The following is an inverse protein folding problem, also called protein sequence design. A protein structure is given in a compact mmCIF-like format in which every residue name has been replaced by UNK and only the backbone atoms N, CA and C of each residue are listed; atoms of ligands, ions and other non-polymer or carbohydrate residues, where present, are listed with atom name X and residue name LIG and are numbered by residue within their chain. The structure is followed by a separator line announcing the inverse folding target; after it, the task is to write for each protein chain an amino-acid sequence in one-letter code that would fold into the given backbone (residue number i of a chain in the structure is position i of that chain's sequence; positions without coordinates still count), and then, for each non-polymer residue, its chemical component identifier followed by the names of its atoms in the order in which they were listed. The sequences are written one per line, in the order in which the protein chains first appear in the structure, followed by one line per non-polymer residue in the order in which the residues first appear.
data_IF_759371257826
#
_entry.id   IF_759371257826
#
_cell.length_a   1.000
_cell.length_b   1.000
_cell.length_c   1.000
_cell.angle_alpha   90.00
_cell.angle_beta   90.00
_cell.angle_gamma   90.00
#
_symmetry.space_group_name_H-M   'P 1'
#
loop_
_entity.id
_entity.type
_entity.pdbx_description
1 polymer ?
#
# COMPACT_ATOMS: atom_id res chain seq x y z
N UNK A 1 4.72 2.24 -10.27
CA UNK A 1 4.32 2.80 -8.95
C UNK A 1 2.76 2.42 -8.76
N UNK A 2 2.08 1.82 -8.40
CA UNK A 2 1.18 0.72 -8.47
C UNK A 2 -0.04 2.25 -8.66
N UNK A 3 -0.34 2.86 -8.21
CA UNK A 3 -1.53 3.74 -8.05
C UNK A 3 -1.52 4.99 -9.46
N UNK A 4 -0.94 4.78 -10.32
CA UNK A 4 -0.51 5.71 -11.39
C UNK A 4 -1.46 5.23 -12.78
N UNK A 5 -1.89 3.82 -12.64
CA UNK A 5 -2.39 4.03 -13.85
C UNK A 5 -3.63 3.79 -13.73
N UNK A 6 -4.19 3.87 -14.67
CA UNK A 6 -5.63 4.36 -15.82
C UNK A 6 -6.76 2.88 -15.03
N UNK A 7 -6.30 2.19 -14.58
CA UNK A 7 -6.90 0.83 -14.35
C UNK A 7 -7.77 1.64 -12.48
N UNK A 8 -6.97 2.39 -11.54
CA UNK A 8 -7.71 2.14 -10.48
C UNK A 8 -8.61 4.32 -10.81
N UNK A 9 -8.54 5.02 -11.49
CA UNK A 9 -9.41 5.73 -12.14
C UNK A 9 -10.79 5.65 -12.20
N UNK A 10 -10.82 4.60 -12.52
CA UNK A 10 -12.58 4.30 -12.85
C UNK A 10 -13.31 3.11 -11.46
N UNK A 11 -12.42 2.68 -10.44
CA UNK A 11 -12.83 2.28 -8.91
C UNK A 11 -12.22 2.95 -8.13
N UNK A 12 -11.97 4.02 -7.73
CA UNK A 12 -11.32 4.86 -6.80
C UNK A 12 -11.85 6.51 -7.21
N UNK A 13 -12.16 7.55 -6.31
CA UNK A 13 -12.20 8.74 -6.62
C UNK A 13 -10.68 8.96 -6.87
N UNK A 14 -9.96 10.36 -7.37
CA UNK A 14 -8.84 10.90 -7.20
C UNK A 14 -8.19 11.00 -5.71
N UNK A 15 -9.27 11.26 -4.58
CA UNK A 15 -8.79 11.96 -3.42
C UNK A 15 -8.37 10.46 -2.71
N UNK A 16 -9.09 9.08 -3.10
CA UNK A 16 -8.89 8.07 -2.54
C UNK A 16 -7.34 7.65 -3.24
N UNK A 17 -7.63 7.59 -4.62
CA UNK A 17 -6.20 7.40 -4.91
C UNK A 17 -4.79 7.90 -4.61
N UNK A 18 -5.25 9.71 -3.96
CA UNK A 18 -4.00 9.97 -3.38
C UNK A 18 -3.53 9.27 -2.16
N UNK A 19 -4.96 8.89 -1.33
CA UNK A 19 -4.46 8.22 -0.03
C UNK A 19 -3.72 6.87 -0.11
N UNK A 20 -4.44 6.27 -1.25
CA UNK A 20 -3.53 4.53 -1.34
C UNK A 20 -2.29 5.00 -1.71
N UNK A 21 -1.92 6.04 -2.73
CA UNK A 21 -0.31 6.25 -3.29
C UNK A 21 0.07 6.25 -2.02
N UNK A 22 -0.67 7.40 -1.07
CA UNK A 22 0.66 7.91 -0.03
C UNK A 22 0.77 6.46 0.93
N UNK A 23 -0.34 6.05 1.33
CA UNK A 23 0.33 5.06 2.22
C UNK A 23 0.82 3.93 1.80
N UNK A 24 1.25 3.54 0.65
CA UNK A 24 2.14 2.90 -0.32
C UNK A 24 3.53 3.25 -0.38
N UNK A 25 3.02 4.43 -0.49
CA UNK A 25 5.39 5.15 -0.26
C UNK A 25 5.38 5.26 1.24
N UNK A 26 4.36 5.70 2.07
CA UNK A 26 5.00 5.74 3.68
C UNK A 26 5.23 4.01 3.65
N UNK A 27 4.65 3.03 3.64
CA UNK A 27 4.78 1.38 3.51
C UNK A 27 6.09 1.09 2.70
N UNK A 28 6.59 1.68 2.01
CA UNK A 28 7.74 1.47 1.39
C UNK A 28 8.84 2.20 2.47
N UNK A 29 8.63 3.29 2.63
CA UNK A 29 9.71 3.71 3.55
C UNK A 29 10.14 3.32 5.05
N UNK A 30 8.88 2.83 5.59
CA UNK A 30 8.70 1.83 6.59
C UNK A 30 9.61 0.63 6.51
N UNK A 31 9.38 0.23 5.40
CA UNK A 31 10.34 -1.33 5.30
C UNK A 31 11.69 -0.99 4.66
N UNK A 32 12.11 0.30 4.29
CA UNK A 32 13.14 0.55 3.62
C UNK A 32 13.28 -0.61 2.26
N UNK A 33 12.30 -0.23 1.45
CA UNK A 33 12.00 -1.21 0.34
C UNK A 33 12.20 -0.09 -0.70
N UNK A 34 12.30 -0.71 -1.99
CA UNK A 34 12.19 0.64 -3.27
C UNK A 34 11.15 0.35 -3.69
N UNK A 35 10.00 1.16 -4.07
CA UNK A 35 8.92 1.12 -4.29
C UNK A 35 9.10 0.61 -5.98
N UNK A 36 9.69 0.54 -6.68
CA UNK A 36 10.03 0.52 -8.28
C UNK A 36 10.74 -1.21 -8.49
N UNK A 37 11.50 -1.48 -7.53
CA UNK A 37 12.25 -2.68 -8.03
C UNK A 37 11.55 -3.95 -6.92
N UNK A 38 11.09 -3.48 -6.13
CA UNK A 38 10.65 -4.94 -4.96
C UNK A 38 9.60 -5.69 -5.25
N UNK A 39 10.17 -7.20 -5.66
CA UNK A 39 9.25 -8.04 -5.74
C UNK A 39 7.98 -8.25 -5.35
N UNK A 40 7.41 -7.74 -3.94
CA UNK A 40 6.03 -7.71 -3.03
C UNK A 40 5.47 -6.11 -3.12
N UNK A 41 5.90 -5.43 -4.11
CA UNK A 41 5.29 -4.43 -4.49
C UNK A 41 3.68 -4.24 -5.22
N UNK A 42 3.52 -5.38 -5.96
CA UNK A 42 1.98 -5.83 -6.28
C UNK A 42 0.97 -6.49 -4.69
N UNK A 43 1.72 -7.25 -4.20
CA UNK A 43 1.25 -7.43 -2.53
C UNK A 43 1.32 -6.36 -1.54
N UNK A 44 1.77 -5.95 -1.54
CA UNK A 44 1.62 -4.34 -0.45
C UNK A 44 0.94 -3.28 -1.29
N UNK A 45 0.62 -3.40 -2.74
CA UNK A 45 -0.33 -2.50 -2.97
C UNK A 45 -1.91 -3.17 -2.93
N UNK A 46 -2.38 -4.37 -2.74
CA UNK A 46 -3.31 -5.02 -2.57
C UNK A 46 -3.56 -4.99 -0.89
N UNK A 47 -2.33 -5.23 -0.19
CA UNK A 47 -2.79 -4.86 1.65
C UNK A 47 -2.99 -3.63 1.51
N UNK A 48 -2.61 -2.28 0.96
CA UNK A 48 -2.79 -1.05 0.98
C UNK A 48 -4.74 -0.95 0.68
N UNK A 49 -4.59 -1.41 -0.28
CA UNK A 49 -6.42 -1.62 -1.35
C UNK A 49 -7.15 -2.02 0.13
N UNK A 50 -7.03 -3.47 0.53
CA UNK A 50 -7.72 -4.34 1.49
C UNK A 50 -8.04 -3.38 2.90
N UNK A 51 -7.02 -2.87 3.52
CA UNK A 51 -6.95 -2.25 4.89
C UNK A 51 -7.74 -0.67 4.61
N UNK A 52 -7.88 0.07 3.23
CA UNK A 52 -8.48 0.91 2.71
C UNK A 52 -10.05 0.64 3.11
N UNK A 53 -10.00 -0.29 1.89
CA UNK A 53 -11.75 -1.04 1.86
C UNK A 53 -12.68 -1.37 3.28
N UNK A 54 -11.55 -1.67 3.59
CA UNK A 54 -11.88 -2.02 5.40
C UNK A 54 -12.23 -0.58 6.01
N UNK A 55 -12.41 0.54 5.80
CA UNK A 55 -12.82 1.65 6.15
C UNK A 55 -11.66 2.58 6.71
N UNK A 56 -10.27 2.00 6.82
CA UNK A 56 -9.12 3.10 6.97
C UNK A 56 -8.76 4.61 6.14
N UNK A 57 -8.78 5.56 6.51
CA UNK A 57 -8.66 6.54 5.67
C UNK A 57 -7.30 7.56 5.87
N UNK A 58 -6.57 6.91 7.36
CA UNK A 58 -5.08 7.54 7.08
C UNK A 58 -4.34 6.79 6.80
N UNK A 59 -3.83 7.17 5.82
CA UNK A 59 -2.27 6.96 4.88
C UNK A 59 -1.26 6.03 5.68
N UNK A 60 -1.24 6.68 6.97
CA UNK A 60 0.03 6.31 8.09
C UNK A 60 -0.49 5.18 8.65
N UNK A 61 -1.69 4.99 9.36
CA UNK A 61 -2.30 3.83 9.82
C UNK A 61 -2.21 2.48 9.01
N UNK A 62 -2.99 3.29 7.87
CA UNK A 62 -2.76 1.60 6.87
C UNK A 62 -1.54 1.37 6.24
N UNK A 63 -0.31 1.99 6.48
CA UNK A 63 1.16 2.48 6.03
C UNK A 63 1.77 1.38 7.05
N UNK A 64 1.25 1.35 8.27
CA UNK A 64 2.16 1.16 9.69
C UNK A 64 1.21 -0.76 9.48
N UNK A 65 -0.08 -0.67 9.51
CA UNK A 65 -0.82 -1.99 9.60
C UNK A 65 -0.17 -2.98 8.07
N UNK A 66 -0.10 -2.56 7.38
CA UNK A 66 0.74 -3.03 5.99
C UNK A 66 2.27 -3.72 6.38
N UNK A 67 2.68 -3.05 6.63
CA UNK A 67 4.24 -3.03 6.97
C UNK A 67 4.87 -4.00 8.18
N UNK A 68 3.77 -4.08 9.05
CA UNK A 68 3.22 -5.46 10.14
C UNK A 68 2.80 -6.42 9.35
N UNK A 69 2.24 -6.38 8.47
CA UNK A 69 1.29 -7.64 7.93
C UNK A 69 2.96 -8.41 7.27
N UNK A 70 3.38 -7.39 6.30
CA UNK A 70 4.86 -8.02 5.51
C UNK A 70 6.05 -8.18 6.56
N UNK A 71 5.88 -7.57 7.70
CA UNK A 71 7.34 -8.27 8.18
C UNK A 71 7.06 -9.48 9.00
N UNK A 72 5.74 -10.11 9.44
CA UNK A 72 4.99 -11.33 9.70
C UNK A 72 5.49 -12.20 9.20
N UNK A 73 5.09 -12.01 7.63
CA UNK A 73 4.93 -13.06 7.17
C UNK A 73 6.75 -13.51 6.81
N UNK A 74 7.30 -12.34 6.68
CA UNK A 74 8.74 -12.48 6.33
C UNK A 74 9.44 -13.62 7.41
N UNK A 75 8.68 -14.05 8.46
CA UNK A 75 9.06 -14.46 9.76
C UNK A 75 8.83 -15.71 9.90
N UNK A 76 8.49 -16.29 8.97
CA UNK A 76 7.99 -17.70 8.36
C UNK A 76 8.22 -18.52 7.58
N UNK A 77 10.18 -17.78 7.05
CA UNK A 77 11.01 -18.80 5.87
C UNK A 77 11.97 -19.41 7.01
#
# INVERSE_FOLDING_TARGET
MPFRDEMYYGSFRPSEVDILQQAFIECCALLERCPKTHEFSARMAKLVILEFEAGNRDPYQIAKLVANAETKISSID
#
